data_IF_814416078364
#
_entry.id   IF_814416078364
#
_cell.length_a   1.000
_cell.length_b   1.000
_cell.length_c   1.000
_cell.angle_alpha   90.00
_cell.angle_beta   90.00
_cell.angle_gamma   90.00
#
_symmetry.space_group_name_H-M   'P 1'
#
loop_
_entity.id
_entity.type
_entity.pdbx_description
1 polymer ?
#
# COMPACT_ATOMS: atom_id res chain seq x y z
N UNK A 1 4.94 -3.47 -10.78
CA UNK A 1 4.10 -2.76 -11.65
C UNK A 1 3.54 -1.88 -11.16
N UNK A 2 2.40 -1.95 -10.37
CA UNK A 2 1.18 -0.90 -10.26
C UNK A 2 1.50 -0.12 -8.82
N UNK A 3 2.87 -0.52 -7.89
CA UNK A 3 2.66 0.01 -6.72
C UNK A 3 3.55 1.17 -7.07
N UNK A 4 4.62 0.99 -8.27
CA UNK A 4 5.69 2.26 -8.90
C UNK A 4 4.69 3.30 -9.16
N UNK A 5 3.61 3.19 -10.13
CA UNK A 5 2.70 4.05 -11.19
C UNK A 5 2.00 4.89 -9.74
N UNK A 6 1.29 4.23 -9.28
CA UNK A 6 0.61 4.60 -7.78
C UNK A 6 1.21 5.66 -7.09
N UNK A 7 2.73 5.43 -6.48
CA UNK A 7 3.71 6.39 -5.85
C UNK A 7 3.79 7.62 -6.91
N UNK A 8 4.26 7.47 -7.92
CA UNK A 8 4.63 8.51 -9.12
C UNK A 8 3.00 9.53 -9.25
N UNK A 9 2.13 8.71 -9.13
CA UNK A 9 1.20 9.68 -9.41
C UNK A 9 0.53 10.51 -7.97
N UNK A 10 1.17 10.17 -6.75
CA UNK A 10 1.05 10.80 -5.55
C UNK A 10 1.26 11.54 -5.12
N UNK A 11 3.06 11.58 -5.84
CA UNK A 11 4.08 12.73 -5.92
C UNK A 11 3.92 13.84 -6.77
N UNK A 12 3.16 13.10 -7.84
CA UNK A 12 2.37 14.44 -8.88
C UNK A 12 1.13 15.21 -8.14
N UNK A 13 0.88 14.47 -7.72
CA UNK A 13 -0.63 15.22 -6.75
C UNK A 13 -0.58 15.77 -5.40
N UNK A 14 0.68 15.20 -4.89
CA UNK A 14 1.18 16.31 -4.22
C UNK A 14 1.95 17.70 -4.35
N UNK A 15 2.40 17.50 -5.52
CA UNK A 15 2.75 18.46 -5.84
C UNK A 15 1.71 19.89 -6.40
N UNK A 16 1.24 19.14 -7.28
CA UNK A 16 0.00 20.57 -8.20
C UNK A 16 -1.37 20.52 -7.05
N UNK A 17 -1.78 19.69 -6.21
CA UNK A 17 -3.38 20.08 -5.47
C UNK A 17 -2.77 20.29 -4.17
N UNK A 18 -1.55 19.91 -3.48
CA UNK A 18 -0.85 20.19 -2.09
C UNK A 18 -1.11 18.65 -1.68
N UNK A 19 -1.14 18.35 -0.12
CA UNK A 19 -0.70 17.02 0.69
C UNK A 19 -2.64 17.17 1.40
N UNK A 20 -3.32 18.08 1.61
CA UNK A 20 -4.35 18.02 1.79
C UNK A 20 -5.64 17.64 0.96
N UNK A 21 -5.43 17.90 -0.57
CA UNK A 21 -6.48 17.50 -1.20
C UNK A 21 -7.15 16.44 -1.33
N UNK A 22 -8.55 16.30 -1.07
CA UNK A 22 -9.27 15.18 -1.00
C UNK A 22 -8.81 13.79 -2.19
N UNK A 23 -8.19 14.08 -3.50
CA UNK A 23 -7.83 13.16 -4.47
C UNK A 23 -6.22 12.46 -4.10
N UNK A 24 -5.29 13.60 -3.29
CA UNK A 24 -4.27 13.08 -2.38
C UNK A 24 -4.53 11.98 -1.64
N UNK A 25 -4.97 12.48 -0.58
CA UNK A 25 -5.66 11.60 0.33
C UNK A 25 -5.97 9.98 -0.01
N UNK A 26 -7.19 10.15 -1.00
CA UNK A 26 -7.56 8.94 -2.04
C UNK A 26 -6.81 8.37 -2.00
N UNK A 27 -5.48 8.90 -3.37
CA UNK A 27 -4.31 8.28 -3.58
C UNK A 27 -3.39 6.93 -2.48
N UNK A 28 -3.74 7.90 -1.05
CA UNK A 28 -2.62 7.56 -0.42
C UNK A 28 -3.57 6.24 0.59
N UNK A 29 -4.79 6.39 0.82
CA UNK A 29 -5.45 5.17 1.18
C UNK A 29 -5.73 3.93 0.22
N UNK A 30 -5.83 4.53 -1.21
CA UNK A 30 -5.60 3.32 -2.10
C UNK A 30 -4.23 2.60 -2.11
N UNK A 31 -2.77 3.07 -1.71
CA UNK A 31 -1.57 2.92 -1.49
C UNK A 31 -1.78 2.10 0.06
N UNK A 32 -2.31 2.78 0.65
CA UNK A 32 -2.31 1.51 2.26
C UNK A 32 -3.06 0.82 2.09
N UNK A 33 -4.04 0.18 1.24
CA UNK A 33 -4.30 -0.77 1.36
C UNK A 33 -3.79 -1.93 0.56
N UNK A 34 -3.59 -0.69 -0.82
CA UNK A 34 -2.26 -2.26 -1.53
C UNK A 34 -1.38 -2.79 -0.97
N UNK A 35 -0.54 -1.82 -0.21
CA UNK A 35 0.33 -2.56 1.14
C UNK A 35 -0.10 -3.59 1.81
N UNK A 36 -1.46 -3.52 2.71
CA UNK A 36 -1.52 -3.84 3.56
C UNK A 36 -1.95 -5.84 2.76
N UNK A 37 -2.86 -5.34 1.55
CA UNK A 37 -3.07 -6.94 0.82
C UNK A 37 -1.71 -7.43 0.40
N UNK A 38 -0.52 -6.58 -0.14
CA UNK A 38 0.43 -7.35 0.17
C UNK A 38 1.21 -8.34 0.92
N UNK A 39 1.65 -7.51 2.39
CA UNK A 39 1.92 -7.69 3.37
C UNK A 39 0.95 -9.53 3.75
N UNK A 40 0.25 -9.45 3.30
CA UNK A 40 -1.11 -10.40 3.90
C UNK A 40 -0.08 -11.81 3.64
N UNK A 41 -0.06 -11.30 2.30
CA UNK A 41 1.18 -12.97 1.75
C UNK A 41 2.08 -13.76 2.84
N UNK A 42 2.89 -12.42 3.82
CA UNK A 42 3.78 -13.14 4.46
C UNK A 42 2.92 -13.83 5.83
N UNK A 43 1.89 -13.56 6.38
CA UNK A 43 1.07 -14.38 7.53
C UNK A 43 0.25 -15.59 7.27
N UNK A 44 0.18 -15.81 5.99
CA UNK A 44 -0.14 -17.52 5.96
C UNK A 44 0.83 -18.28 5.88
N UNK A 45 2.34 -18.17 6.23
CA UNK A 45 2.70 -19.61 6.02
C UNK A 45 3.75 -19.50 7.47
N UNK A 46 3.34 -18.67 8.36
CA UNK A 46 3.96 -19.43 9.39
C UNK A 46 3.15 -19.84 10.77
N UNK A 47 2.42 -20.17 10.47
CA UNK A 47 0.74 -20.07 11.32
C UNK A 47 0.39 -21.97 11.29
N UNK A 48 0.94 -22.46 10.06
CA UNK A 48 1.00 -24.05 9.52
C UNK A 48 2.19 -24.41 9.76
N UNK A 49 3.33 -24.40 10.20
CA UNK A 49 4.06 -25.29 10.89
C UNK A 49 3.76 -25.98 11.68
N UNK A 50 4.40 -27.44 12.05
CA UNK A 50 3.84 -27.84 13.59
C UNK A 50 5.05 -28.08 13.80
N UNK A 51 5.04 -27.27 15.49
CA UNK A 51 6.20 -27.13 16.28
C UNK A 51 6.67 -28.64 16.52
N UNK A 52 7.47 -28.72 16.31
CA UNK A 52 8.43 -30.44 16.08
C UNK A 52 8.88 -30.55 17.25
N UNK A 53 8.42 -30.91 18.00
CA UNK A 53 9.39 -32.11 19.66
C UNK A 53 9.79 -30.47 20.31
#
# INVERSE_FOLDING_TARGET
QAADLHQRNLTDRERVLGPDHPSTLDSRNNLAIARARLAEVGRRRWWQLPRRG
#
